data_IF_092654431353
#
_entry.id   IF_092654431353
#
_cell.length_a   1.000
_cell.length_b   1.000
_cell.length_c   1.000
_cell.angle_alpha   90.00
_cell.angle_beta   90.00
_cell.angle_gamma   90.00
#
_symmetry.space_group_name_H-M   'P 1'
#
loop_
_entity.id
_entity.type
_entity.pdbx_description
1 polymer ?
#
# COMPACT_ATOMS: atom_id res chain seq x y z
N UNK A 1 27.09 14.13 -2.06
CA UNK A 1 27.54 13.60 -3.65
C UNK A 1 26.11 12.64 -3.85
N UNK A 2 25.56 13.13 -5.27
CA UNK A 2 24.41 12.10 -5.11
C UNK A 2 24.90 10.81 -5.05
N UNK A 3 24.41 9.84 -4.42
CA UNK A 3 24.97 7.97 -4.59
C UNK A 3 23.90 7.65 -5.43
N UNK A 4 24.27 6.36 -5.90
CA UNK A 4 23.21 5.72 -6.97
C UNK A 4 21.99 5.05 -5.94
N UNK A 5 22.19 4.81 -4.81
CA UNK A 5 21.30 4.57 -3.38
C UNK A 5 20.56 5.56 -3.02
N UNK A 6 21.05 6.80 -3.73
CA UNK A 6 20.08 8.26 -2.95
C UNK A 6 19.09 7.99 -4.45
N UNK A 7 19.46 8.05 -5.57
CA UNK A 7 18.54 8.00 -6.70
C UNK A 7 17.62 6.99 -6.98
N UNK A 8 18.32 5.96 -6.16
CA UNK A 8 17.19 4.48 -6.17
C UNK A 8 16.24 4.98 -5.16
N UNK A 9 16.42 5.45 -3.98
CA UNK A 9 15.20 5.47 -2.88
C UNK A 9 14.18 6.50 -3.83
N UNK A 10 15.08 7.52 -3.87
CA UNK A 10 14.16 8.75 -4.69
C UNK A 10 13.12 8.01 -5.54
N UNK A 11 13.19 7.00 -6.44
CA UNK A 11 12.52 6.51 -7.44
C UNK A 11 11.49 5.54 -6.97
N UNK A 12 11.96 4.63 -5.87
CA UNK A 12 11.16 3.99 -5.32
C UNK A 12 10.04 4.84 -4.58
N UNK A 13 10.49 5.67 -4.05
CA UNK A 13 9.60 6.83 -2.84
C UNK A 13 8.25 7.24 -4.21
N UNK A 14 9.03 7.80 -5.39
CA UNK A 14 7.56 8.11 -5.95
C UNK A 14 6.82 7.06 -7.08
N UNK A 15 7.62 5.75 -7.32
CA UNK A 15 6.66 4.72 -7.11
C UNK A 15 5.68 4.22 -6.18
N UNK A 16 5.92 3.93 -5.22
CA UNK A 16 5.45 3.59 -4.38
C UNK A 16 3.88 4.62 -3.95
N UNK A 17 4.74 5.90 -3.95
CA UNK A 17 3.12 6.95 -3.96
C UNK A 17 2.15 6.88 -5.20
N UNK A 18 2.64 6.83 -6.48
CA UNK A 18 2.23 6.34 -8.07
C UNK A 18 1.03 5.35 -7.65
N UNK A 19 1.67 3.97 -7.04
CA UNK A 19 1.06 2.60 -6.68
C UNK A 19 0.04 3.25 -5.75
N UNK A 20 0.05 3.89 -4.62
CA UNK A 20 -0.62 4.11 -3.77
C UNK A 20 -2.01 5.17 -4.03
N UNK A 21 -1.70 5.90 -4.79
CA UNK A 21 -3.11 6.60 -5.53
C UNK A 21 -4.09 6.07 -6.27
N UNK A 22 -3.29 5.30 -7.17
CA UNK A 22 -3.83 3.78 -7.71
C UNK A 22 -4.82 2.97 -6.92
N UNK A 23 -3.75 2.43 -5.98
CA UNK A 23 -5.01 1.93 -4.62
C UNK A 23 -5.68 2.38 -4.47
N UNK A 24 -5.68 3.69 -3.85
CA UNK A 24 -7.12 4.76 -3.56
C UNK A 24 -7.91 4.95 -4.54
N UNK A 25 -7.48 4.98 -5.58
CA UNK A 25 -8.54 4.64 -6.69
C UNK A 25 -9.49 3.62 -6.34
N UNK A 26 -8.95 2.56 -6.76
CA UNK A 26 -9.54 1.17 -6.91
C UNK A 26 -10.03 0.90 -5.19
N UNK A 27 -9.67 1.43 -4.02
CA UNK A 27 -10.45 1.86 -3.34
C UNK A 27 -11.47 2.10 -2.58
N UNK A 28 -11.33 3.32 -3.18
CA UNK A 28 -12.76 3.98 -3.26
C UNK A 28 -13.70 4.65 -4.61
N UNK A 29 -13.20 3.96 -5.91
CA UNK A 29 -14.32 4.01 -6.99
C UNK A 29 -14.37 2.52 -8.02
N UNK A 30 -13.80 1.20 -7.08
CA UNK A 30 -13.45 0.06 -7.67
C UNK A 30 -14.96 -0.46 -7.82
N UNK A 31 -16.19 -0.35 -7.18
CA UNK A 31 -17.53 -1.10 -7.27
C UNK A 31 -17.95 -0.20 -8.30
N UNK A 32 -17.80 0.15 -9.50
CA UNK A 32 -18.94 0.79 -10.53
C UNK A 32 -18.87 1.74 -10.61
N UNK A 33 -18.28 3.04 -9.88
CA UNK A 33 -18.18 3.96 -9.30
C UNK A 33 -18.16 4.17 -7.79
N UNK A 34 -18.93 3.40 -6.99
CA UNK A 34 -19.11 3.14 -5.74
C UNK A 34 -17.81 3.13 -4.81
N UNK A 35 -17.79 3.18 -3.78
CA UNK A 35 -16.53 2.73 -2.35
C UNK A 35 -16.09 0.57 -2.97
N UNK A 36 -15.82 0.54 -2.70
CA UNK A 36 -14.73 -1.05 -3.38
C UNK A 36 -14.69 -1.74 -1.55
N UNK A 37 -14.01 -1.19 -0.98
CA UNK A 37 -13.15 -1.67 -0.08
C UNK A 37 -12.59 -2.79 0.43
N UNK A 38 -11.94 -2.59 1.37
CA UNK A 38 -10.70 -4.14 1.46
C UNK A 38 -11.43 -5.27 2.35
N UNK A 39 -12.79 -5.13 3.26
CA UNK A 39 -13.56 -5.95 4.09
C UNK A 39 -15.02 -5.90 4.07
N UNK A 40 -15.81 -6.72 2.91
CA UNK A 40 -17.06 -6.53 3.31
C UNK A 40 -18.05 -8.30 3.32
N UNK A 41 -18.83 -8.41 3.40
CA UNK A 41 -19.93 -9.66 3.56
C UNK A 41 -19.82 -10.32 2.40
N UNK A 42 -19.50 -11.60 2.94
CA UNK A 42 -19.72 -12.50 1.54
C UNK A 42 -21.01 -12.87 1.34
N UNK A 43 -22.03 -12.59 1.93
CA UNK A 43 -23.69 -13.24 1.74
C UNK A 43 -24.03 -12.25 2.80
N UNK A 44 -25.58 -11.90 2.50
CA UNK A 44 -26.46 -10.84 2.81
C UNK A 44 -27.04 -11.39 4.54
N UNK A 45 -25.99 -12.55 5.03
CA UNK A 45 -26.23 -12.53 6.17
C UNK A 45 -24.99 -12.72 7.58
N UNK A 46 -24.08 -11.99 6.43
CA UNK A 46 -23.00 -11.82 7.34
C UNK A 46 -22.80 -10.38 7.96
N UNK A 47 -22.09 -9.66 9.38
CA UNK A 47 -22.34 -8.67 9.52
C UNK A 47 -20.88 -8.01 9.05
N UNK A 48 -20.90 -6.29 8.24
CA UNK A 48 -19.27 -6.12 8.06
C UNK A 48 -18.91 -5.35 9.09
N UNK A 49 -17.44 -5.99 9.48
CA UNK A 49 -16.49 -5.67 9.95
C UNK A 49 -15.93 -4.36 9.73
N UNK A 50 -16.45 -2.78 10.25
CA UNK A 50 -15.80 -2.03 10.24
C UNK A 50 -14.19 -1.73 10.19
N UNK A 51 -13.25 -3.24 10.75
CA UNK A 51 -12.32 -3.10 11.20
C UNK A 51 -11.38 -2.96 10.15
N UNK A 52 -11.64 -3.88 9.23
CA UNK A 52 -10.67 -4.02 8.01
C UNK A 52 -10.65 -3.01 6.92
N UNK A 53 -12.06 -2.08 6.81
CA UNK A 53 -11.93 -0.52 6.37
C UNK A 53 -11.24 0.61 6.79
N UNK A 54 -11.54 0.34 8.51
CA UNK A 54 -10.52 1.50 9.09
C UNK A 54 -9.27 1.22 8.88
N UNK A 55 -8.52 0.16 9.08
CA UNK A 55 -7.18 -0.56 9.55
C UNK A 55 -6.44 0.05 7.39
N UNK A 56 -7.49 -0.35 6.62
CA UNK A 56 -7.00 -0.45 4.82
C UNK A 56 -6.73 0.81 4.76
N UNK A 57 -8.01 1.97 5.10
CA UNK A 57 -7.94 3.88 4.88
C UNK A 57 -7.14 4.01 5.67
N UNK A 58 -6.59 3.80 7.10
CA UNK A 58 -5.40 4.04 7.84
C UNK A 58 -3.45 4.12 6.93
N UNK A 59 -3.80 2.69 6.65
CA UNK A 59 -2.47 2.29 5.81
C UNK A 59 -2.37 3.14 4.63
N UNK A 60 -3.35 3.11 3.62
CA UNK A 60 -3.31 3.70 2.43
C UNK A 60 -3.07 4.99 2.33
N UNK A 61 -3.69 5.74 3.62
CA UNK A 61 -3.29 7.45 3.89
C UNK A 61 -2.53 7.84 4.45
N UNK A 62 -2.29 6.56 5.53
CA UNK A 62 -0.78 7.00 6.34
C UNK A 62 0.42 6.78 5.56
N UNK A 63 0.42 5.87 5.14
CA UNK A 63 1.87 5.81 4.01
C UNK A 63 1.69 6.75 3.00
N UNK A 64 1.00 7.33 2.48
CA UNK A 64 0.64 8.63 1.08
C UNK A 64 1.49 9.48 2.23
N UNK A 65 1.11 10.11 2.89
CA UNK A 65 1.66 11.35 3.67
C UNK A 65 2.72 11.00 3.87
N UNK A 66 3.50 9.96 4.98
CA UNK A 66 4.29 9.42 4.89
C UNK A 66 5.15 9.48 3.83
N UNK A 67 5.33 8.85 3.08
CA UNK A 67 6.19 8.48 1.46
C UNK A 67 6.42 10.23 1.17
N UNK A 68 5.18 10.72 0.95
CA UNK A 68 5.24 12.34 0.72
C UNK A 68 6.06 13.34 1.48
N UNK A 69 6.11 13.23 2.92
CA UNK A 69 7.21 14.26 3.36
C UNK A 69 8.14 13.72 3.45
N UNK A 70 8.83 12.02 3.15
CA UNK A 70 9.81 11.50 3.00
C UNK A 70 10.36 11.89 1.92
N UNK A 71 9.67 12.15 0.51
CA UNK A 71 10.11 11.99 -0.75
C UNK A 71 10.49 13.33 -0.32
N UNK A 72 9.84 14.50 -0.49
CA UNK A 72 10.13 15.87 -0.23
C UNK A 72 11.46 16.16 0.53
N UNK A 73 10.97 15.81 1.73
CA UNK A 73 12.38 15.97 3.19
C UNK A 73 14.31 15.30 2.33
N UNK A 74 13.69 14.19 1.13
CA UNK A 74 14.93 13.65 0.36
C UNK A 74 15.71 14.98 -0.54
N UNK A 75 15.03 15.19 -0.88
CA UNK A 75 14.89 16.81 -2.33
C UNK A 75 15.16 17.38 -1.92
N UNK A 76 15.07 18.32 -0.72
CA UNK A 76 15.07 19.68 0.21
C UNK A 76 15.81 19.63 1.08
N UNK A 77 15.83 18.36 2.06
CA UNK A 77 16.53 18.45 3.16
C UNK A 77 17.80 18.41 3.26
N UNK A 78 18.46 18.35 4.50
CA UNK A 78 20.10 17.90 4.44
C UNK A 78 20.50 16.31 4.55
N UNK A 79 22.08 15.90 3.92
CA UNK A 79 22.13 14.54 3.74
C UNK A 79 21.82 13.64 5.42
N UNK A 80 21.81 14.34 5.88
CA UNK A 80 21.17 14.06 7.44
C UNK A 80 20.08 13.21 7.32
N UNK A 81 19.21 13.55 6.90
CA UNK A 81 17.96 13.21 7.08
C UNK A 81 17.74 11.55 6.25
N UNK A 82 18.71 11.79 5.39
CA UNK A 82 18.26 10.35 4.15
C UNK A 82 19.07 8.90 5.02
N UNK A 83 19.81 9.42 6.46
CA UNK A 83 19.93 8.42 7.01
C UNK A 83 19.24 8.24 8.36
N UNK A 84 18.15 8.93 8.35
CA UNK A 84 16.91 9.02 9.54
C UNK A 84 16.59 7.37 10.02
N UNK A 85 17.12 6.81 11.46
CA UNK A 85 16.91 5.38 11.45
C UNK A 85 14.52 5.29 11.09
N UNK A 86 14.29 6.77 11.27
CA UNK A 86 13.02 7.00 11.14
C UNK A 86 12.41 6.04 9.69
N UNK A 87 12.92 6.38 8.73
CA UNK A 87 12.88 6.27 7.49
C UNK A 87 12.64 4.39 7.49
N UNK A 88 13.61 3.73 7.96
CA UNK A 88 13.97 2.25 8.26
C UNK A 88 12.76 2.00 8.83
N UNK A 89 12.63 2.49 10.10
CA UNK A 89 11.33 1.60 10.63
C UNK A 89 10.34 2.15 10.35
N UNK A 90 9.94 2.60 9.34
CA UNK A 90 8.62 3.21 9.04
C UNK A 90 8.46 2.10 7.55
N UNK A 91 9.51 2.04 6.85
CA UNK A 91 9.38 0.70 6.01
C UNK A 91 9.47 -0.50 6.58
N UNK A 92 9.92 -0.56 7.21
CA UNK A 92 9.72 -2.22 8.24
C UNK A 92 8.26 -2.20 8.18
N UNK A 93 7.33 -1.11 9.23
CA UNK A 93 6.21 -1.56 9.55
C UNK A 93 5.36 -1.06 8.50
N UNK A 94 5.47 -0.51 7.29
CA UNK A 94 4.95 -0.57 5.52
C UNK A 94 4.61 -1.82 5.05
N UNK A 95 5.64 -2.59 5.28
CA UNK A 95 6.18 -3.74 4.40
C UNK A 95 4.86 -4.86 5.51
N UNK A 96 4.62 -4.57 6.70
CA UNK A 96 3.75 -5.66 7.34
C UNK A 96 2.31 -5.42 7.21
N UNK A 97 1.86 -3.63 7.01
CA UNK A 97 1.26 -3.31 6.88
C UNK A 97 0.52 -3.60 5.98
N UNK A 98 1.20 -3.30 4.33
CA UNK A 98 0.28 -3.37 3.46
C UNK A 98 0.20 -4.66 2.73
N UNK A 99 1.38 -5.66 3.27
CA UNK A 99 1.08 -7.00 3.39
C UNK A 99 -0.51 -7.27 4.15
N UNK A 100 -0.70 -7.11 4.76
CA UNK A 100 -1.57 -7.82 5.64
C UNK A 100 -2.97 -6.73 5.34
N UNK A 101 -3.16 -5.56 4.56
CA UNK A 101 -4.03 -5.59 4.23
C UNK A 101 -4.55 -5.54 2.62
N UNK A 102 -3.27 -6.04 2.14
CA UNK A 102 -3.05 -6.80 0.87
C UNK A 102 -3.78 -8.28 0.63
N UNK A 103 -3.31 -8.82 1.47
CA UNK A 103 -3.76 -10.68 2.13
C UNK A 103 -5.56 -10.03 2.62
N UNK A 104 -5.70 -9.56 3.50
CA UNK A 104 -7.71 -9.52 3.55
C UNK A 104 -8.01 -8.91 2.86
N UNK A 105 -7.71 -8.04 1.61
CA UNK A 105 -8.11 -7.61 0.20
C UNK A 105 -8.46 -9.23 -0.93
N UNK A 106 -7.39 -9.74 -0.59
CA UNK A 106 -6.91 -10.49 -1.48
C UNK A 106 -8.35 -11.75 -1.03
N UNK A 107 -8.24 -12.06 -0.17
CA UNK A 107 -8.91 -13.29 0.74
C UNK A 107 -9.91 -12.83 0.43
N UNK A 108 -11.04 -11.68 0.87
CA UNK A 108 -12.62 -11.67 0.83
C UNK A 108 -12.54 -10.99 -0.66
N UNK A 109 -11.86 -10.53 -1.53
CA UNK A 109 -12.50 -10.10 -2.67
C UNK A 109 -12.15 -11.92 -3.72
N UNK A 110 -11.24 -12.70 -3.35
CA UNK A 110 -11.63 -14.45 -3.88
C UNK A 110 -12.51 -15.13 -3.44
N UNK A 111 -12.96 -14.94 -1.97
CA UNK A 111 -14.38 -15.74 -1.64
C UNK A 111 -15.56 -14.78 -2.22
N UNK A 112 -15.74 -13.50 -2.73
CA UNK A 112 -16.95 -12.61 -2.85
C UNK A 112 -17.53 -13.93 -4.01
N UNK A 113 -18.80 -13.76 -3.80
CA UNK A 113 -20.02 -14.24 -4.74
C UNK A 113 -20.62 -13.25 -5.00
N UNK A 114 -21.27 -12.67 -6.06
CA UNK A 114 -22.35 -11.87 -6.33
C UNK A 114 -23.48 -12.64 -6.49
N UNK A 115 -24.89 -11.77 -5.97
CA UNK A 115 -25.76 -12.26 -5.67
C UNK A 115 -26.90 -12.06 -6.77
N UNK A 116 -26.20 -12.10 -8.00
CA UNK A 116 -26.73 -12.18 -9.38
C UNK A 116 -26.52 -13.37 -9.96
N UNK A 117 -27.27 -14.90 -9.87
CA UNK A 117 -27.12 -16.37 -10.52
C UNK A 117 -26.80 -16.35 -11.81
N UNK A 118 -26.56 -15.06 -12.35
CA UNK A 118 -26.29 -15.23 -13.92
C UNK A 118 -25.11 -14.77 -14.29
N UNK A 119 -24.08 -13.95 -13.63
CA UNK A 119 -22.70 -13.27 -14.11
C UNK A 119 -21.68 -14.43 -13.25
N UNK A 120 -21.04 -15.37 -14.53
CA UNK A 120 -19.52 -15.93 -14.50
C UNK A 120 -18.82 -15.05 -13.34
N UNK A 121 -18.73 -14.04 -14.31
CA UNK A 121 -17.62 -12.63 -13.58
C UNK A 121 -18.36 -11.19 -12.81
N UNK A 122 -17.83 -11.04 -12.00
CA UNK A 122 -18.30 -10.13 -11.16
C UNK A 122 -17.31 -8.92 -11.50
N UNK A 123 -17.34 -7.86 -12.19
CA UNK A 123 -16.13 -6.70 -12.51
C UNK A 123 -15.64 -6.39 -11.32
N UNK A 124 -16.21 -6.56 -10.00
CA UNK A 124 -15.80 -5.67 -8.54
C UNK A 124 -14.70 -7.08 -7.77
N UNK A 125 -15.10 -8.21 -8.09
CA UNK A 125 -14.49 -8.61 -7.85
C UNK A 125 -12.65 -8.69 -8.51
N UNK A 126 -12.69 -8.53 -9.76
CA UNK A 126 -11.50 -8.86 -10.30
C UNK A 126 -10.89 -7.15 -10.23
N UNK A 127 -11.66 -6.02 -9.83
CA UNK A 127 -11.18 -4.90 -9.29
C UNK A 127 -10.65 -4.82 -7.44
N UNK A 128 -10.80 -5.79 -6.99
CA UNK A 128 -11.12 -5.84 -5.47
C UNK A 128 -9.61 -6.77 -5.32
N UNK A 129 -9.15 -8.00 -6.33
CA UNK A 129 -8.56 -8.63 -6.53
C UNK A 129 -6.90 -8.09 -7.22
N UNK A 130 -7.34 -7.10 -8.52
CA UNK A 130 -6.27 -6.12 -8.61
C UNK A 130 -5.54 -5.26 -7.18
N UNK A 131 -6.31 -4.26 -6.67
CA UNK A 131 -6.33 -3.70 -5.57
C UNK A 131 -5.20 -4.59 -4.65
N UNK A 132 -5.57 -5.59 -3.98
CA UNK A 132 -5.36 -6.51 -3.44
C UNK A 132 -3.47 -6.91 -3.55
N UNK A 133 -3.45 -7.40 -4.77
CA UNK A 133 -2.35 -7.40 -5.52
C UNK A 133 -1.59 -6.37 -5.23
N UNK A 134 -1.89 -5.21 -5.88
CA UNK A 134 -1.37 -3.86 -5.57
C UNK A 134 -0.74 -3.45 -4.23
N UNK A 135 -1.65 -4.02 -3.35
CA UNK A 135 -0.99 -3.72 -1.73
C UNK A 135 -0.20 -4.50 -1.71
N UNK A 136 0.22 -6.04 -2.17
CA UNK A 136 1.20 -6.99 -1.65
C UNK A 136 2.44 -6.06 -2.53
N UNK A 137 2.11 -5.85 -3.55
CA UNK A 137 3.46 -5.47 -4.07
C UNK A 137 3.87 -3.93 -4.04
N UNK A 138 3.37 -3.05 -3.15
CA UNK A 138 3.37 -1.89 -2.24
C UNK A 138 4.11 -2.62 -1.15
N UNK A 139 4.01 -3.58 -0.11
CA UNK A 139 4.53 -4.12 0.58
C UNK A 139 6.14 -4.98 0.31
N UNK A 140 6.50 -5.38 -0.59
CA UNK A 140 7.24 -5.63 -1.40
C UNK A 140 7.98 -4.60 -1.62
N UNK A 141 7.72 -3.40 -2.04
CA UNK A 141 8.43 -2.13 -2.28
C UNK A 141 9.15 -1.42 -1.13
N UNK A 142 8.20 -1.49 -0.07
CA UNK A 142 8.64 -0.75 1.25
C UNK A 142 9.76 -2.05 1.71
N UNK A 143 9.55 -3.33 1.84
CA UNK A 143 10.66 -4.34 2.06
C UNK A 143 11.91 -3.69 1.27
N UNK A 144 12.36 -3.76 -0.12
CA UNK A 144 13.27 -3.35 -1.14
C UNK A 144 13.93 -2.04 -0.23
N UNK A 145 12.95 -1.14 -0.24
CA UNK A 145 13.20 0.49 0.90
C UNK A 145 13.91 0.22 1.96
N UNK A 146 13.50 -0.46 2.81
CA UNK A 146 13.93 -1.14 4.20
C UNK A 146 15.91 -1.16 3.92
N UNK A 147 16.02 -2.65 2.54
CA UNK A 147 16.95 -2.76 2.29
C UNK A 147 17.81 -1.35 2.29
N UNK A 148 17.49 -0.62 1.16
CA UNK A 148 18.13 0.56 0.99
C UNK A 148 18.82 1.44 1.97
N UNK A 149 17.45 1.71 2.97
CA UNK A 149 17.73 2.72 4.27
C UNK A 149 18.42 2.06 4.97
N UNK A 150 18.64 0.82 5.52
CA UNK A 150 19.67 0.31 5.86
C UNK A 150 21.12 0.39 5.56
N UNK A 151 21.55 0.16 4.01
CA UNK A 151 22.67 0.08 3.36
C UNK A 151 23.24 2.04 3.75
N UNK A 152 22.41 2.72 3.15
CA UNK A 152 22.31 4.78 3.73
C UNK A 152 23.12 4.34 5.22
N UNK A 153 22.09 3.69 6.12
CA UNK A 153 22.29 3.55 7.80
C UNK A 153 24.02 3.33 7.64
N UNK A 154 24.26 1.76 7.42
CA UNK A 154 25.02 0.95 7.45
C UNK A 154 26.85 1.62 6.80
N UNK A 155 26.96 2.68 5.89
CA UNK A 155 28.03 2.46 5.26
C UNK A 155 28.83 3.85 5.94
N UNK A 156 28.37 4.37 7.11
CA UNK A 156 29.32 5.73 7.70
C UNK A 156 29.37 5.03 9.10
N UNK A 157 29.05 3.84 9.42
CA UNK A 157 29.59 3.56 10.65
C UNK A 157 30.38 2.21 11.16
#
# INVERSE_FOLDING_TARGET
MVSVETIGSVFLKVFKLVLNIVILILYRTGYAGDFLGVGGTWNLNEEKSPDAEIVASGVIVGFMIYTSVQLITYAFGTTAHKRELSDTIMNVVGTFLWVAVGGTALHYWHGYMPDHDFLHVATERQVGLAMGALMIISGALYLVDTVLAFVHFAKEN
#
